data_IF_475194281707
#
_entry.id   IF_475194281707
#
_cell.length_a   1.000
_cell.length_b   1.000
_cell.length_c   1.000
_cell.angle_alpha   90.00
_cell.angle_beta   90.00
_cell.angle_gamma   90.00
#
_symmetry.space_group_name_H-M   'P 1'
#
loop_
_entity.id
_entity.type
_entity.pdbx_description
1 polymer ?
#
# COMPACT_ATOMS: atom_id res chain seq x y z
N UNK A 1 13.71 -2.47 -24.87
CA UNK A 1 15.25 -2.91 -24.27
C UNK A 1 14.99 -2.30 -23.20
N UNK A 2 15.16 -3.14 -22.18
CA UNK A 2 15.60 -2.91 -20.69
C UNK A 2 16.41 -1.99 -20.81
N UNK A 3 16.04 -0.74 -20.00
CA UNK A 3 17.10 0.08 -19.26
C UNK A 3 17.72 -0.46 -17.89
N UNK A 4 19.24 -0.81 -18.23
CA UNK A 4 20.21 -1.80 -16.91
C UNK A 4 19.87 -0.26 -15.79
N UNK A 5 19.10 0.03 -15.27
CA UNK A 5 19.18 0.85 -13.75
C UNK A 5 20.12 0.48 -12.94
N UNK A 6 21.17 -0.34 -12.79
CA UNK A 6 22.03 -0.92 -12.12
C UNK A 6 23.30 0.29 -12.63
N UNK A 7 23.26 0.81 -13.62
CA UNK A 7 24.31 1.48 -14.25
C UNK A 7 24.56 3.48 -13.78
N UNK A 8 23.56 4.21 -13.13
CA UNK A 8 23.30 5.08 -12.78
C UNK A 8 22.94 5.05 -11.41
N UNK A 9 24.67 5.37 -10.42
CA UNK A 9 24.87 5.60 -9.46
C UNK A 9 23.49 7.02 -9.15
N UNK A 10 22.16 6.81 -8.97
CA UNK A 10 21.25 7.41 -8.53
C UNK A 10 20.76 7.26 -7.29
N UNK A 11 20.36 9.12 -6.70
CA UNK A 11 19.45 8.76 -5.25
C UNK A 11 18.16 8.62 -5.80
N UNK A 12 17.79 7.99 -4.53
CA UNK A 12 15.97 7.62 -4.45
C UNK A 12 15.41 8.54 -3.64
N UNK A 13 14.48 9.24 -3.51
CA UNK A 13 13.89 10.21 -2.03
C UNK A 13 12.73 9.05 -2.33
N UNK A 14 12.62 8.56 -0.84
CA UNK A 14 11.38 7.80 -0.16
C UNK A 14 10.71 8.47 0.68
N UNK A 15 9.38 9.02 1.00
CA UNK A 15 8.80 9.85 1.79
C UNK A 15 7.71 8.43 2.27
N UNK A 16 7.33 9.27 3.82
CA UNK A 16 7.13 8.41 4.15
C UNK A 16 7.91 6.86 4.86
N UNK A 17 9.16 7.19 4.76
CA UNK A 17 10.12 6.05 5.48
C UNK A 17 9.93 5.29 6.45
N UNK A 18 9.04 6.08 7.74
CA UNK A 18 8.93 5.30 8.88
C UNK A 18 7.66 4.91 9.02
N UNK A 19 6.94 4.72 7.71
CA UNK A 19 5.51 4.07 8.10
C UNK A 19 6.06 2.93 7.37
N UNK A 20 4.83 1.99 7.69
CA UNK A 20 4.61 0.62 7.90
C UNK A 20 5.11 -0.29 6.28
N UNK A 21 4.68 0.45 5.09
CA UNK A 21 5.41 -0.11 3.73
C UNK A 21 6.75 0.71 3.08
N UNK A 22 6.62 1.93 4.37
CA UNK A 22 8.02 3.08 3.29
C UNK A 22 8.98 2.50 4.13
N UNK A 23 9.38 2.19 5.86
CA UNK A 23 10.62 1.15 6.19
C UNK A 23 10.79 -0.02 5.41
N UNK A 24 10.09 -1.17 5.67
CA UNK A 24 9.97 -2.51 4.31
C UNK A 24 11.03 -2.13 3.32
N UNK A 25 10.60 -0.75 2.91
CA UNK A 25 10.61 -0.72 1.36
C UNK A 25 12.32 0.39 1.72
N UNK A 26 12.98 1.10 2.61
CA UNK A 26 14.04 1.59 2.70
C UNK A 26 14.50 0.06 3.06
N UNK A 27 14.49 -0.65 3.83
CA UNK A 27 15.17 -2.04 4.64
C UNK A 27 15.27 -3.27 3.25
N UNK A 28 14.30 -3.25 2.45
CA UNK A 28 14.89 -3.98 0.69
C UNK A 28 16.06 -3.13 -0.24
N UNK A 29 16.14 -1.85 0.06
CA UNK A 29 17.02 -0.79 -1.22
C UNK A 29 18.49 -1.73 -0.49
N UNK A 30 18.98 -1.87 -2.11
CA UNK A 30 20.47 -1.73 -1.92
C UNK A 30 20.89 -0.53 -2.80
N UNK A 31 19.89 0.16 -3.03
CA UNK A 31 20.48 1.59 -3.90
C UNK A 31 20.83 2.99 -2.87
N UNK A 32 21.27 3.78 -2.50
CA UNK A 32 20.95 5.04 -2.11
C UNK A 32 20.00 5.69 -2.40
N UNK A 33 19.47 5.44 -0.67
CA UNK A 33 18.05 6.44 0.03
C UNK A 33 18.66 7.98 -0.11
N UNK A 34 17.50 8.75 -0.24
CA UNK A 34 17.13 10.03 0.37
C UNK A 34 15.86 9.51 1.43
N UNK A 35 15.96 9.61 2.87
CA UNK A 35 14.73 9.84 3.06
C UNK A 35 14.18 10.90 3.88
N UNK A 36 12.84 11.46 3.60
CA UNK A 36 12.04 12.65 4.18
C UNK A 36 11.93 11.71 5.46
N UNK A 37 12.07 12.51 6.63
CA UNK A 37 11.72 12.99 7.94
C UNK A 37 10.92 13.77 8.27
N UNK A 38 9.83 13.26 8.98
CA UNK A 38 8.91 14.08 10.01
C UNK A 38 8.93 14.31 11.36
N UNK A 39 8.35 13.34 11.78
CA UNK A 39 8.25 13.20 14.03
C UNK A 39 8.82 12.02 13.44
N UNK A 40 8.69 10.81 12.76
CA UNK A 40 9.30 9.53 13.88
C UNK A 40 10.40 9.31 12.87
N UNK A 41 11.79 8.78 13.41
CA UNK A 41 12.39 8.39 12.60
C UNK A 41 12.50 7.44 11.51
N UNK A 42 13.60 7.38 10.61
CA UNK A 42 14.12 6.56 9.68
C UNK A 42 15.75 5.92 9.68
N UNK A 43 14.80 4.48 10.16
CA UNK A 43 15.95 3.30 10.73
C UNK A 43 16.94 3.35 8.86
N UNK A 44 18.05 2.62 9.59
CA UNK A 44 19.03 2.55 8.39
C UNK A 44 20.24 2.81 8.14
N UNK A 45 21.26 2.36 8.11
CA UNK A 45 22.71 2.61 7.40
C UNK A 45 22.56 3.67 6.22
N UNK A 46 23.82 4.43 6.05
CA UNK A 46 23.43 5.27 5.18
C UNK A 46 22.67 5.90 3.82
N UNK A 47 21.52 6.19 4.75
CA UNK A 47 20.69 6.99 4.69
C UNK A 47 21.08 8.70 4.40
N UNK A 48 20.43 9.18 3.63
CA UNK A 48 20.91 11.06 3.73
C UNK A 48 19.14 10.82 4.02
N UNK A 49 18.97 11.73 5.23
CA UNK A 49 17.88 12.45 5.47
C UNK A 49 17.85 13.83 5.67
N UNK A 50 16.46 14.07 4.72
CA UNK A 50 16.21 15.37 4.82
C UNK A 50 14.70 15.69 5.68
N UNK A 51 14.65 16.74 6.71
CA UNK A 51 13.99 16.92 7.61
C UNK A 51 12.77 17.91 7.13
N UNK A 52 11.51 17.55 6.91
CA UNK A 52 10.24 18.26 7.17
C UNK A 52 8.85 17.58 7.29
N UNK A 53 7.85 18.52 6.74
CA UNK A 53 6.50 18.29 6.57
C UNK A 53 6.36 17.82 5.49
N UNK A 54 5.68 16.34 4.63
CA UNK A 54 5.30 16.67 3.25
C UNK A 54 4.38 17.85 3.34
N UNK A 55 3.39 18.21 3.81
CA UNK A 55 2.56 18.79 4.07
C UNK A 55 2.83 20.78 3.68
N UNK A 56 4.29 20.42 3.78
CA UNK A 56 4.85 22.28 3.71
C UNK A 56 5.05 23.48 3.08
N UNK A 57 5.00 22.37 1.07
CA UNK A 57 4.88 23.33 0.07
C UNK A 57 6.05 23.57 -0.85
N UNK A 58 5.38 23.84 -1.99
CA UNK A 58 6.43 23.60 -3.36
C UNK A 58 8.24 24.14 -3.28
N UNK A 59 8.35 25.01 -2.17
CA UNK A 59 9.89 25.37 -2.15
C UNK A 59 10.67 24.00 -1.46
N UNK A 60 9.73 23.31 -0.74
CA UNK A 60 10.86 22.51 -0.12
C UNK A 60 10.46 20.79 -0.65
N UNK A 61 10.02 21.05 -1.34
CA UNK A 61 10.34 19.76 -2.54
C UNK A 61 10.96 19.73 -3.49
N UNK A 62 11.16 21.34 -3.94
CA UNK A 62 12.82 21.06 -4.83
C UNK A 62 13.86 21.01 -4.04
N UNK A 63 13.78 21.50 -2.70
CA UNK A 63 15.53 21.07 -1.82
C UNK A 63 15.29 19.39 -1.63
N UNK A 64 14.48 18.76 -1.60
CA UNK A 64 14.43 17.69 -1.63
C UNK A 64 14.85 16.48 -2.39
N UNK A 65 14.38 16.56 -3.65
CA UNK A 65 14.54 16.18 -4.77
C UNK A 65 15.85 16.81 -5.70
N UNK A 66 16.73 17.83 -4.76
CA UNK A 66 17.81 18.02 -5.31
C UNK A 66 18.61 16.82 -5.75
N UNK A 67 19.41 16.63 -6.95
CA UNK A 67 20.41 15.38 -6.80
C UNK A 67 19.40 14.17 -6.60
N UNK A 68 18.18 13.64 -6.95
CA UNK A 68 17.28 12.82 -7.04
C UNK A 68 16.94 11.92 -8.31
N UNK A 69 17.43 11.28 -8.48
CA UNK A 69 16.73 10.64 -10.14
C UNK A 69 15.68 9.44 -10.24
N UNK A 70 15.04 9.44 -8.85
CA UNK A 70 13.75 8.91 -8.49
C UNK A 70 12.82 8.79 -7.31
N UNK A 71 12.09 9.06 -7.32
CA UNK A 71 10.98 9.17 -6.14
C UNK A 71 10.25 7.79 -5.99
N UNK A 72 9.76 7.49 -4.53
CA UNK A 72 9.18 6.53 -3.80
C UNK A 72 8.08 7.15 -2.94
N UNK A 73 7.02 7.64 -3.63
CA UNK A 73 5.86 8.53 -2.58
C UNK A 73 4.99 7.42 -1.87
N UNK A 74 5.19 7.52 -0.41
CA UNK A 74 4.47 6.37 0.75
C UNK A 74 3.50 6.96 1.84
N UNK A 75 4.21 8.57 1.48
CA UNK A 75 3.77 9.54 2.60
C UNK A 75 1.98 9.77 2.53
N UNK A 76 1.10 9.10 3.47
CA UNK A 76 -0.13 9.20 3.47
C UNK A 76 -0.34 9.71 4.91
N UNK A 77 -0.67 11.26 5.04
CA UNK A 77 -0.82 11.77 6.00
C UNK A 77 -2.57 11.37 6.44
N UNK A 78 -3.16 11.21 7.51
CA UNK A 78 -4.09 10.75 7.89
C UNK A 78 -4.64 11.41 9.25
N UNK A 79 -5.86 11.02 9.97
CA UNK A 79 -6.84 11.70 10.92
C UNK A 79 -7.69 11.04 11.54
N UNK A 80 -7.58 10.61 12.74
CA UNK A 80 -8.68 9.44 13.30
C UNK A 80 -10.19 9.68 13.00
N UNK A 81 -10.51 10.78 13.05
CA UNK A 81 -11.98 11.57 12.42
C UNK A 81 -12.17 11.61 10.94
N UNK A 82 -13.21 11.13 10.84
CA UNK A 82 -13.46 11.33 9.40
C UNK A 82 -13.44 12.72 8.93
N UNK A 83 -14.37 13.83 9.09
CA UNK A 83 -14.17 15.55 8.82
C UNK A 83 -12.82 15.32 8.63
N UNK A 84 -11.72 15.43 9.59
CA UNK A 84 -10.27 15.40 9.73
C UNK A 84 -9.53 14.46 8.67
N UNK A 85 -10.25 13.62 8.03
CA UNK A 85 -9.53 12.96 7.25
C UNK A 85 -9.61 13.76 5.43
N UNK A 86 -11.05 14.02 5.41
CA UNK A 86 -11.22 14.90 4.17
C UNK A 86 -10.78 16.45 4.25
N UNK A 87 -10.24 16.81 5.49
CA UNK A 87 -9.50 17.75 5.41
C UNK A 87 -7.81 17.58 5.60
N UNK A 88 -7.24 16.88 5.48
CA UNK A 88 -6.27 16.16 5.24
C UNK A 88 -5.87 15.90 4.18
N UNK A 89 -6.95 15.23 3.53
CA UNK A 89 -7.29 14.51 1.75
C UNK A 89 -7.04 16.20 1.06
N UNK A 90 -7.56 16.97 0.89
CA UNK A 90 -7.28 18.19 0.29
C UNK A 90 -6.04 18.67 0.58
N UNK A 91 -5.66 19.26 2.11
CA UNK A 91 -3.82 19.51 2.21
C UNK A 91 -2.89 18.32 1.30
N UNK A 92 -3.50 17.13 1.69
CA UNK A 92 -2.35 16.21 0.74
C UNK A 92 -2.53 16.63 -1.06
N UNK A 93 -3.36 16.85 -1.25
CA UNK A 93 -3.60 17.21 -2.50
C UNK A 93 -2.97 18.12 -3.21
N UNK A 94 -3.25 19.48 -2.11
CA UNK A 94 -2.45 20.14 -2.55
C UNK A 94 -0.54 20.36 -2.55
N UNK A 95 -0.50 19.42 -1.82
CA UNK A 95 1.08 18.89 -1.36
C UNK A 95 1.46 18.09 -2.96
N UNK A 96 0.80 17.35 -3.30
CA UNK A 96 0.94 16.12 -4.38
C UNK A 96 1.18 17.34 -5.51
N UNK A 97 0.04 18.18 -5.67
CA UNK A 97 0.49 19.66 -7.15
C UNK A 97 1.93 19.93 -6.69
N UNK A 98 2.29 20.52 -6.02
CA UNK A 98 3.34 21.15 -5.54
C UNK A 98 4.45 19.66 -6.16
N UNK A 99 4.64 18.65 -5.45
CA UNK A 99 5.33 18.02 -5.54
C UNK A 99 5.49 17.24 -7.24
N UNK A 100 4.57 17.32 -7.57
CA UNK A 100 4.26 16.99 -9.00
C UNK A 100 5.07 18.03 -9.68
N UNK A 101 4.99 19.41 -9.54
CA UNK A 101 5.36 20.96 -10.37
C UNK A 101 6.60 20.53 -10.12
N UNK A 102 7.51 20.21 -8.79
CA UNK A 102 8.77 20.19 -8.80
C UNK A 102 9.61 18.49 -9.49
N UNK A 103 8.72 17.99 -9.77
CA UNK A 103 9.20 16.50 -10.25
C UNK A 103 9.17 17.00 -11.79
N UNK A 104 8.25 17.67 -12.20
CA UNK A 104 8.01 18.12 -13.59
C UNK A 104 9.56 19.10 -13.99
N UNK A 105 9.57 19.83 -13.06
CA UNK A 105 10.65 21.21 -13.21
C UNK A 105 11.95 20.25 -13.62
N UNK A 106 12.30 19.60 -12.54
CA UNK A 106 13.41 18.44 -12.58
C UNK A 106 13.61 17.55 -13.30
N UNK A 107 12.53 17.59 -13.94
CA UNK A 107 12.46 16.14 -15.01
C UNK A 107 13.06 14.54 -14.51
N UNK A 108 12.52 14.17 -13.07
CA UNK A 108 12.87 13.56 -12.39
C UNK A 108 12.02 12.61 -13.44
N UNK A 109 12.44 11.29 -13.86
CA UNK A 109 12.50 10.23 -14.92
C UNK A 109 11.37 9.17 -14.36
N UNK A 110 11.24 9.10 -13.01
CA UNK A 110 10.70 7.88 -12.44
C UNK A 110 9.91 7.82 -11.11
N UNK A 111 8.85 7.84 -11.02
CA UNK A 111 8.51 8.45 -9.46
C UNK A 111 7.38 6.78 -9.88
N UNK A 112 7.26 6.42 -8.29
CA UNK A 112 6.30 5.48 -7.73
C UNK A 112 5.53 6.49 -7.05
N UNK A 113 3.88 6.11 -6.96
CA UNK A 113 2.81 6.32 -6.06
C UNK A 113 2.25 5.41 -5.01
N UNK A 114 2.84 5.02 -4.15
CA UNK A 114 2.15 3.90 -3.38
C UNK A 114 0.62 4.34 -2.94
N UNK A 115 -0.29 3.61 -3.11
CA UNK A 115 -1.18 3.46 -2.96
C UNK A 115 -2.84 2.19 -3.14
N UNK A 116 -3.39 2.39 -2.46
CA UNK A 116 -4.46 1.29 -1.87
C UNK A 116 -5.34 0.94 -3.25
N UNK A 117 -5.56 -0.43 -3.01
CA UNK A 117 -6.66 -1.46 -4.21
C UNK A 117 -8.35 -0.76 -3.68
N UNK A 118 -8.66 -0.31 -2.90
CA UNK A 118 -9.68 0.06 -2.45
C UNK A 118 -10.00 1.05 -2.85
N UNK A 119 -9.16 1.74 -4.00
CA UNK A 119 -9.35 2.88 -5.28
C UNK A 119 -10.49 2.70 -5.99
N UNK A 120 -10.53 0.78 -6.30
CA UNK A 120 -11.38 -0.05 -7.22
C UNK A 120 -12.94 -0.23 -6.43
N UNK A 121 -13.04 0.39 -5.07
CA UNK A 121 -14.30 0.27 -4.73
C UNK A 121 -14.36 -1.58 -4.84
N UNK A 122 -15.38 -1.47 -4.19
CA UNK A 122 -16.42 -3.06 -3.97
C UNK A 122 -16.73 -3.77 -5.50
N UNK A 123 -16.13 -4.83 -5.99
CA UNK A 123 -16.56 -5.44 -7.00
C UNK A 123 -17.04 -7.11 -7.38
N UNK A 124 -17.60 -7.15 -6.51
CA UNK A 124 -18.21 -8.84 -6.20
C UNK A 124 -17.31 -9.31 -6.28
N UNK A 125 -17.70 -10.19 -7.67
CA UNK A 125 -17.23 -11.41 -8.34
C UNK A 125 -15.88 -10.89 -9.32
N UNK A 126 -16.07 -9.50 -9.50
CA UNK A 126 -15.04 -8.91 -10.53
C UNK A 126 -13.67 -9.33 -10.58
N UNK A 127 -12.96 -10.11 -11.50
CA UNK A 127 -11.73 -9.90 -11.43
C UNK A 127 -11.31 -8.71 -11.99
N UNK A 128 -10.56 -7.94 -10.85
CA UNK A 128 -9.97 -6.74 -10.77
C UNK A 128 -8.57 -6.11 -11.91
N UNK A 129 -8.75 -6.07 -13.57
CA UNK A 129 -7.56 -5.61 -13.90
C UNK A 129 -6.95 -4.00 -13.47
N UNK A 130 -5.60 -3.86 -13.04
CA UNK A 130 -4.98 -2.56 -13.47
C UNK A 130 -5.89 -1.41 -13.98
N UNK A 131 -6.46 -1.62 -15.44
CA UNK A 131 -7.44 -0.53 -15.73
C UNK A 131 -9.12 -0.23 -15.71
N UNK A 132 -9.24 -1.11 -14.58
CA UNK A 132 -10.84 -1.34 -13.95
C UNK A 132 -11.28 -0.17 -13.56
N UNK A 133 -11.79 0.62 -13.61
CA UNK A 133 -12.92 1.97 -13.50
C UNK A 133 -12.44 1.63 -11.75
N UNK A 134 -12.08 3.11 -11.57
CA UNK A 134 -11.89 3.49 -10.13
C UNK A 134 -13.32 4.15 -9.49
N UNK A 135 -13.81 3.69 -8.46
CA UNK A 135 -14.61 3.79 -8.03
C UNK A 135 -14.72 3.73 -5.83
N UNK A 136 -13.70 4.34 -5.64
CA UNK A 136 -13.46 4.47 -3.67
C UNK A 136 -14.53 4.26 -2.89
N UNK A 137 -13.85 3.67 -2.38
CA UNK A 137 -15.13 3.27 -1.25
C UNK A 137 -14.43 3.55 0.48
N UNK A 138 -14.32 3.59 1.23
CA UNK A 138 -14.40 4.10 2.76
C UNK A 138 -13.30 4.47 2.65
N UNK A 139 -12.36 4.19 3.39
CA UNK A 139 -11.21 5.14 3.33
C UNK A 139 -10.32 5.77 1.75
N UNK A 140 -10.64 4.89 1.14
CA UNK A 140 -9.93 5.06 -0.12
C UNK A 140 -10.77 6.78 -0.88
N UNK A 141 -12.18 7.14 -0.63
CA UNK A 141 -13.04 7.99 -0.85
C UNK A 141 -12.53 9.15 -0.62
N UNK A 142 -11.66 9.07 0.96
CA UNK A 142 -10.63 10.66 1.12
C UNK A 142 -9.24 10.80 0.31
N UNK A 143 -8.63 9.41 0.41
CA UNK A 143 -6.97 9.28 -0.41
C UNK A 143 -6.96 9.68 -1.65
N UNK A 144 -8.19 8.93 -2.32
CA UNK A 144 -8.38 9.34 -3.35
C UNK A 144 -8.02 10.94 -4.36
N UNK A 145 -8.71 11.75 -3.25
CA UNK A 145 -8.72 12.99 -3.27
C UNK A 145 -7.07 13.59 -3.35
N UNK A 146 -6.17 12.75 -2.37
CA UNK A 146 -4.43 13.32 -2.66
C UNK A 146 -4.10 12.73 -3.65
N UNK A 147 -4.17 11.12 -3.92
CA UNK A 147 -3.84 10.59 -5.30
C UNK A 147 -3.85 11.47 -6.54
N UNK A 148 -5.05 12.41 -6.91
CA UNK A 148 -5.60 12.85 -8.25
C UNK A 148 -4.07 13.51 -8.73
N UNK A 149 -3.43 14.55 -7.96
CA UNK A 149 -2.09 14.96 -8.45
C UNK A 149 -1.53 14.15 -9.67
N UNK A 150 -1.34 12.84 -8.88
CA UNK A 150 -0.53 11.68 -9.73
C UNK A 150 -0.78 11.57 -10.53
N UNK A 151 -2.17 10.51 -10.46
CA UNK A 151 -2.94 10.18 -11.59
C UNK A 151 -2.97 11.12 -12.61
N UNK A 152 -2.96 12.04 -12.66
CA UNK A 152 -3.41 13.20 -14.01
C UNK A 152 -1.98 13.77 -14.52
N UNK A 153 -0.98 13.63 -13.68
CA UNK A 153 0.04 13.32 -14.21
C UNK A 153 0.64 12.07 -15.03
N UNK A 154 0.49 11.11 -14.73
CA UNK A 154 0.71 9.70 -15.52
C UNK A 154 -0.24 9.86 -16.50
N UNK A 155 -1.54 10.24 -16.60
CA UNK A 155 -2.47 10.15 -17.95
C UNK A 155 -1.92 11.14 -18.79
N UNK A 156 -0.89 12.37 -18.22
CA UNK A 156 -0.13 13.09 -19.52
C UNK A 156 0.76 12.89 -19.71
N UNK A 157 1.30 11.55 -19.75
CA UNK A 157 2.57 10.84 -20.16
C UNK A 157 3.91 11.39 -19.07
N UNK A 158 3.10 11.64 -18.01
CA UNK A 158 4.75 11.58 -16.74
C UNK A 158 4.82 10.48 -16.28
N UNK A 159 5.99 10.06 -15.94
CA UNK A 159 7.35 9.10 -15.44
C UNK A 159 6.32 8.40 -14.42
N UNK A 160 5.33 8.15 -13.99
CA UNK A 160 4.70 7.76 -13.20
C UNK A 160 3.89 6.50 -12.79
N UNK A 161 4.40 5.67 -12.01
CA UNK A 161 3.92 3.99 -11.87
C UNK A 161 3.19 4.04 -10.40
N UNK A 162 1.78 4.05 -10.63
CA UNK A 162 0.71 3.72 -9.50
C UNK A 162 0.46 1.95 -9.16
N UNK A 163 0.79 1.88 -8.17
CA UNK A 163 1.29 0.77 -6.58
C UNK A 163 -0.22 0.75 -6.37
N UNK A 164 -1.19 0.06 -6.77
CA UNK A 164 -2.39 -0.83 -5.90
C UNK A 164 -2.14 -1.91 -5.09
N UNK A 165 -1.36 -1.27 -3.71
CA UNK A 165 -1.23 -2.09 -2.65
C UNK A 165 -2.64 -2.92 -2.45
N UNK A 166 -2.86 -4.42 -2.09
CA UNK A 166 -4.28 -4.36 -1.92
C UNK A 166 -3.92 -4.70 -0.09
N UNK A 167 -4.30 -5.87 0.15
CA UNK A 167 -4.22 -6.21 1.93
C UNK A 167 -2.40 -6.57 2.16
N UNK A 168 -2.24 -5.63 2.91
CA UNK A 168 -0.73 -5.88 3.15
C UNK A 168 -0.54 -6.40 4.74
N UNK A 169 0.23 -7.76 4.45
CA UNK A 169 0.47 -8.24 5.90
C UNK A 169 1.80 -7.92 6.42
N UNK A 170 2.19 -7.87 7.44
CA UNK A 170 3.07 -7.69 8.06
C UNK A 170 2.97 -7.44 9.44
N UNK A 171 4.16 -7.54 10.50
CA UNK A 171 4.62 -6.69 11.60
C UNK A 171 3.80 -5.34 11.78
N UNK A 172 3.33 -5.10 12.71
CA UNK A 172 2.39 -3.90 12.98
C UNK A 172 1.07 -3.51 11.91
N UNK A 173 0.53 -4.41 11.52
CA UNK A 173 -0.20 -3.80 10.36
C UNK A 173 -1.68 -3.97 10.81
N UNK A 174 -2.70 -3.70 9.77
CA UNK A 174 -3.81 -4.21 10.41
C UNK A 174 -4.91 -5.44 10.67
N UNK A 175 -3.12 -6.88 10.50
CA UNK A 175 -3.79 -7.72 11.01
C UNK A 175 -3.60 -8.18 12.54
N UNK A 176 -2.79 -7.87 13.01
CA UNK A 176 -3.06 -7.87 14.64
C UNK A 176 -4.31 -6.82 15.26
N UNK A 177 -4.70 -5.79 14.63
CA UNK A 177 -5.67 -5.36 15.50
C UNK A 177 -6.99 -5.87 14.99
N UNK A 178 -7.00 -6.65 13.82
CA UNK A 178 -8.20 -7.01 13.32
C UNK A 178 -8.92 -8.67 13.47
N UNK A 179 -6.84 -9.43 13.87
CA UNK A 179 -7.48 -11.02 13.56
C UNK A 179 -6.47 -11.16 15.03
N UNK A 180 -6.00 -10.74 16.26
CA UNK A 180 -5.20 -11.19 17.36
C UNK A 180 -6.35 -11.18 18.56
N UNK A 181 -7.61 -11.35 18.16
CA UNK A 181 -8.60 -11.07 19.26
C UNK A 181 -9.09 -12.85 19.55
N UNK A 182 -9.59 -13.06 21.04
CA UNK A 182 -9.85 -14.50 21.30
C UNK A 182 -10.64 -15.34 20.68
N UNK A 183 -11.28 -14.90 19.66
CA UNK A 183 -12.04 -15.50 18.43
C UNK A 183 -11.67 -14.90 16.89
N UNK A 184 -11.23 -15.63 15.94
CA UNK A 184 -11.29 -15.04 14.76
C UNK A 184 -12.69 -14.19 13.69
N UNK A 185 -12.20 -12.95 13.70
CA UNK A 185 -13.77 -12.37 12.98
C UNK A 185 -13.78 -12.74 11.85
N UNK A 186 -15.19 -13.18 11.58
CA UNK A 186 -15.52 -13.47 10.10
C UNK A 186 -16.72 -12.15 10.04
N UNK A 187 -16.26 -11.60 8.79
CA UNK A 187 -16.93 -9.81 8.96
C UNK A 187 -18.44 -10.18 7.81
N UNK A 188 -19.18 -10.03 8.36
CA UNK A 188 -20.08 -10.36 7.72
C UNK A 188 -20.71 -11.70 7.51
N UNK A 189 -20.77 -11.58 6.29
CA UNK A 189 -21.04 -13.17 5.35
C UNK A 189 -19.94 -13.73 5.35
N UNK A 190 -18.33 -12.90 5.21
CA UNK A 190 -17.09 -13.28 5.17
C UNK A 190 -17.30 -13.49 3.56
N UNK A 191 -18.44 -13.64 2.45
CA UNK A 191 -18.05 -13.85 1.36
C UNK A 191 -17.07 -12.99 0.53
N UNK A 192 -16.55 -12.00 0.83
CA UNK A 192 -15.82 -10.09 0.23
C UNK A 192 -14.65 -11.20 -0.04
N UNK A 193 -14.41 -10.70 -1.76
CA UNK A 193 -13.05 -11.54 -1.80
C UNK A 193 -11.65 -10.62 -1.00
N UNK A 194 -10.00 -11.31 -0.65
CA UNK A 194 -9.34 -10.62 -0.26
C UNK A 194 -8.15 -10.87 -1.06
N UNK A 195 -7.34 -9.94 -1.33
CA UNK A 195 -6.41 -10.02 -2.32
C UNK A 195 -4.96 -9.84 -1.54
N UNK A 196 -4.24 -10.33 -1.13
CA UNK A 196 -3.23 -10.34 0.42
C UNK A 196 -1.48 -10.42 -0.06
N UNK A 197 -0.75 -9.53 -0.28
CA UNK A 197 0.29 -9.45 -0.35
C UNK A 197 1.37 -9.28 1.20
N UNK A 198 2.59 -10.30 0.99
CA UNK A 198 3.34 -9.43 2.51
C UNK A 198 4.14 -7.84 2.45
N UNK A 199 4.53 -7.65 2.72
CA UNK A 199 5.13 -6.16 3.07
C UNK A 199 6.69 -5.82 2.29
N UNK A 200 7.50 -7.40 2.38
CA UNK A 200 8.24 -7.58 2.08
C UNK A 200 8.49 -7.97 0.43
N UNK A 201 7.32 -8.45 0.01
CA UNK A 201 7.06 -8.99 -1.80
C UNK A 201 6.71 -7.28 -2.21
N UNK A 202 5.40 -6.79 -1.28
CA UNK A 202 5.37 -5.28 -2.02
C UNK A 202 6.59 -4.69 -2.13
N UNK A 203 7.54 -4.37 -1.15
CA UNK A 203 9.28 -4.05 -1.34
C UNK A 203 9.62 -4.46 -1.88
N UNK A 204 10.25 -5.01 -2.28
CA UNK A 204 10.86 -5.95 -3.82
C UNK A 204 10.30 -5.56 -5.00
N UNK A 205 8.80 -5.84 -5.03
CA UNK A 205 7.63 -5.51 -5.86
C UNK A 205 8.02 -3.69 -6.36
N UNK A 206 8.03 -2.91 -5.65
CA UNK A 206 8.28 -1.84 -5.93
C UNK A 206 9.80 -1.15 -6.38
N UNK A 207 10.46 -1.56 -5.65
CA UNK A 207 11.70 -1.60 -6.00
C UNK A 207 12.00 -1.90 -7.51
N UNK A 208 11.46 -3.39 -8.54
CA UNK A 208 11.55 -4.08 -9.52
C UNK A 208 10.97 -2.88 -10.39
N UNK A 209 9.73 -2.79 -10.16
CA UNK A 209 8.83 -1.61 -11.09
C UNK A 209 9.31 -0.29 -11.31
N UNK A 210 10.39 0.16 -10.14
CA UNK A 210 10.79 1.58 -10.55
C UNK A 210 11.41 2.30 -12.18
N UNK A 211 11.87 1.16 -12.92
CA UNK A 211 12.58 1.01 -14.38
C UNK A 211 11.77 0.51 -15.25
N UNK A 212 10.46 0.29 -14.61
CA UNK A 212 9.53 0.09 -15.73
C UNK A 212 8.64 1.15 -16.20
N UNK A 213 7.88 0.97 -17.47
CA UNK A 213 6.84 1.66 -17.99
C UNK A 213 6.30 3.03 -16.93
N UNK A 214 5.34 3.76 -17.46
CA UNK A 214 4.61 4.45 -16.82
C UNK A 214 3.53 3.76 -16.40
N UNK A 215 2.78 3.36 -15.90
CA UNK A 215 1.56 2.55 -15.88
C UNK A 215 0.52 2.55 -14.15
N UNK A 216 -0.27 1.80 -14.16
CA UNK A 216 -1.03 0.92 -12.89
C UNK A 216 -0.08 -0.34 -12.86
N UNK A 217 -0.09 -0.68 -11.76
CA UNK A 217 0.99 -1.67 -11.44
C UNK A 217 -0.22 -2.91 -10.15
N UNK A 218 -0.44 -4.21 -10.29
CA UNK A 218 -0.78 -4.74 -8.87
C UNK A 218 0.31 -6.04 -8.58
N UNK A 219 0.92 -5.63 -7.06
CA UNK A 219 2.28 -6.78 -6.77
C UNK A 219 1.63 -8.03 -6.88
N UNK A 220 2.78 -9.15 -7.32
CA UNK A 220 2.33 -10.35 -7.01
C UNK A 220 1.84 -10.66 -5.89
N UNK A 221 0.66 -11.47 -5.94
CA UNK A 221 -0.02 -11.80 -4.37
C UNK A 221 0.37 -12.93 -3.90
N UNK A 222 0.34 -12.91 -2.56
CA UNK A 222 1.02 -14.36 -1.54
C UNK A 222 -0.71 -15.22 -1.79
N UNK A 223 -1.25 -14.46 -1.21
CA UNK A 223 -2.66 -15.40 -1.75
C UNK A 223 -3.91 -14.76 -2.27
N UNK A 224 -4.99 -15.26 -2.31
CA UNK A 224 -5.72 -14.74 -2.64
C UNK A 224 -7.38 -15.51 -2.54
N UNK A 225 -8.05 -14.88 -1.56
CA UNK A 225 -9.42 -16.18 -1.41
C UNK A 225 -10.42 -15.31 -0.72
N UNK A 226 -11.55 -15.93 -0.37
CA UNK A 226 -12.89 -15.34 0.21
C UNK A 226 -12.20 -14.85 2.04
N UNK A 227 -13.06 -14.10 3.28
CA UNK A 227 -12.34 -13.53 4.07
C UNK A 227 -12.99 -14.56 5.02
N UNK A 228 -14.05 -15.31 4.70
CA UNK A 228 -14.07 -16.56 5.88
C UNK A 228 -13.42 -17.53 5.53
N UNK A 229 -12.74 -17.64 4.55
CA UNK A 229 -11.51 -18.80 4.30
C UNK A 229 -9.94 -18.64 4.85
N UNK A 230 -9.79 -17.01 5.17
CA UNK A 230 -8.75 -16.64 5.61
C UNK A 230 -8.73 -16.61 6.96
N UNK A 231 -10.07 -16.03 7.55
CA UNK A 231 -10.86 -16.14 9.17
C UNK A 231 -10.46 -17.61 9.54
N UNK A 232 -10.48 -18.56 8.77
CA UNK A 232 -10.38 -20.40 8.91
C UNK A 232 -9.10 -20.68 9.32
N UNK A 233 -8.29 -20.30 8.12
CA UNK A 233 -7.00 -19.99 8.26
C UNK A 233 -6.10 -19.79 9.41
N UNK A 234 -6.46 -18.73 9.57
CA UNK A 234 -5.94 -17.96 10.83
C UNK A 234 -6.71 -18.81 12.47
N UNK A 235 -7.83 -18.98 12.24
CA UNK A 235 -8.13 -20.33 13.62
C UNK A 235 -7.68 -21.15 13.60
N UNK A 236 -7.60 -21.96 12.56
CA UNK A 236 -6.64 -23.08 12.64
C UNK A 236 -4.95 -22.78 13.01
N UNK A 237 -3.99 -22.32 12.40
CA UNK A 237 -3.26 -21.59 13.18
C UNK A 237 -2.88 -21.09 14.98
N UNK A 238 -4.12 -20.33 15.01
CA UNK A 238 -4.40 -19.98 15.94
C UNK A 238 -4.81 -20.87 17.06
N UNK A 239 -5.06 -21.87 16.95
CA UNK A 239 -5.97 -22.87 18.11
C UNK A 239 -7.13 -21.90 18.52
N UNK A 240 -7.91 -21.20 17.75
CA UNK A 240 -9.05 -20.55 18.45
C UNK A 240 -10.52 -20.65 17.55
N UNK A 241 -11.68 -20.17 17.66
CA UNK A 241 -12.43 -20.40 16.90
C UNK A 241 -12.73 -19.51 16.25
N UNK A 242 -14.06 -19.40 15.66
CA UNK A 242 -14.04 -18.26 14.53
C UNK A 242 -15.52 -17.51 15.10
N UNK A 243 -15.57 -16.34 14.86
CA UNK A 243 -17.19 -15.43 15.49
C UNK A 243 -17.20 -14.59 14.63
N UNK A 244 -18.94 -14.30 13.98
CA UNK A 244 -19.13 -13.66 12.70
C UNK A 244 -19.73 -12.39 13.59
N UNK A 245 -18.99 -11.26 12.90
CA UNK A 245 -18.94 -9.88 13.34
C UNK A 245 -19.99 -9.08 12.18
N UNK A 246 -21.46 -8.83 12.70
CA UNK A 246 -22.55 -8.18 11.80
C UNK A 246 -21.74 -6.47 11.23
N UNK A 247 -22.07 -5.98 10.15
CA UNK A 247 -21.74 -4.88 9.43
C UNK A 247 -22.17 -3.93 10.38
N UNK A 248 -23.03 -3.79 11.14
CA UNK A 248 -23.97 -2.74 12.26
C UNK A 248 -22.49 -2.76 13.38
N UNK A 249 -22.38 -3.82 14.03
CA UNK A 249 -20.98 -4.51 15.06
C UNK A 249 -19.89 -3.75 14.47
N UNK A 250 -19.80 -3.62 13.15
CA UNK A 250 -18.29 -3.17 12.66
C UNK A 250 -18.01 -1.77 12.70
N UNK A 251 -19.59 -1.32 12.26
CA UNK A 251 -19.21 0.30 12.02
C UNK A 251 -19.63 1.19 13.37
N UNK A 252 -20.50 0.27 14.21
CA UNK A 252 -20.08 0.77 16.05
C UNK A 252 -18.67 0.58 16.32
N UNK A 253 -18.22 -0.22 16.06
CA UNK A 253 -16.95 -0.58 16.76
C UNK A 253 -15.59 0.62 15.75
N UNK A 254 -15.66 0.62 14.59
CA UNK A 254 -14.90 1.43 13.92
C UNK A 254 -15.25 2.38 13.04
N UNK A 255 -16.27 2.36 12.95
CA UNK A 255 -16.97 3.84 11.76
C UNK A 255 -17.06 2.69 11.07
N UNK A 256 -18.06 3.69 9.76
CA UNK A 256 -18.73 3.56 8.52
C UNK A 256 -17.35 3.30 7.89
N UNK A 257 -16.64 4.20 7.81
CA UNK A 257 -15.51 3.99 6.68
C UNK A 257 -14.40 2.72 6.67
N UNK A 258 -13.80 2.83 7.91
CA UNK A 258 -13.27 1.30 8.20
C UNK A 258 -14.59 0.18 7.86
N UNK A 259 -15.50 0.20 7.90
CA UNK A 259 -16.62 -0.94 7.38
C UNK A 259 -16.66 -1.10 6.49
N UNK A 260 -16.95 0.14 5.38
CA UNK A 260 -16.76 -0.10 3.94
C UNK A 260 -15.71 -0.69 3.57
N UNK A 261 -14.44 -0.40 4.04
CA UNK A 261 -13.15 -0.69 3.96
C UNK A 261 -12.46 -2.77 4.19
N UNK A 262 -13.18 -2.79 5.39
CA UNK A 262 -13.54 -3.91 5.56
C UNK A 262 -14.29 -5.36 4.74
N UNK A 263 -15.59 -4.52 4.38
CA UNK A 263 -16.21 -5.21 3.76
C UNK A 263 -16.27 -5.09 2.36
N UNK A 264 -15.16 -4.44 1.90
CA UNK A 264 -15.01 -4.35 -0.05
C UNK A 264 -14.56 -5.72 -0.50
N UNK A 265 -15.00 -5.95 -1.17
CA UNK A 265 -14.52 -7.64 -2.12
C UNK A 265 -13.89 -6.81 -3.12
N UNK A 266 -12.59 -7.29 -3.30
CA UNK A 266 -11.34 -6.62 -4.56
C UNK A 266 -10.71 -7.88 -4.57
N UNK A 267 -11.29 -8.77 -5.47
CA UNK A 267 -10.15 -9.56 -6.50
C UNK A 267 -9.48 -9.22 -7.30
N UNK A 268 -7.98 -9.35 -6.81
CA UNK A 268 -7.12 -8.34 -8.01
C UNK A 268 -6.72 -9.52 -8.65
N UNK A 269 -6.16 -9.05 -10.09
CA UNK A 269 -5.73 -9.60 -11.25
C UNK A 269 -4.04 -9.25 -10.59
N UNK A 270 -3.03 -9.95 -10.47
CA UNK A 270 -1.97 -9.99 -10.68
C UNK A 270 -0.94 -10.60 -11.31
N UNK A 271 -1.40 -10.80 -12.65
CA UNK A 271 -0.75 -11.40 -13.74
C UNK A 271 -0.73 -12.83 -13.73
N UNK A 272 -0.68 -13.39 -12.72
CA UNK A 272 -0.33 -15.00 -12.36
C UNK A 272 -1.55 -15.64 -12.54
N UNK A 273 -2.81 -15.37 -12.66
CA UNK A 273 -4.01 -15.96 -12.91
C UNK A 273 -4.27 -16.57 -11.80
N UNK A 274 -4.96 -17.79 -12.00
CA UNK A 274 -5.47 -18.92 -10.77
C UNK A 274 -4.22 -19.68 -9.82
N UNK A 275 -2.79 -18.89 -9.75
CA UNK A 275 -1.63 -19.36 -9.33
C UNK A 275 -1.69 -19.17 -7.60
N UNK A 276 -2.28 -18.13 -7.82
CA UNK A 276 -2.44 -16.99 -6.67
C UNK A 276 -3.84 -17.25 -5.18
N UNK A 277 -4.20 -18.65 -5.94
CA UNK A 277 -5.75 -19.21 -5.29
C UNK A 277 -5.32 -21.04 -5.22
N UNK A 278 -3.86 -21.07 -5.63
CA UNK A 278 -3.18 -22.84 -5.80
C UNK A 278 -2.99 -23.27 -3.94
N UNK A 279 -2.86 -24.01 -3.77
CA UNK A 279 -2.23 -25.00 -2.22
C UNK A 279 -1.25 -24.60 -2.65
N UNK A 280 -0.17 -24.13 -3.25
CA UNK A 280 1.18 -23.17 -2.94
C UNK A 280 1.63 -22.60 -2.80
N UNK A 281 0.44 -21.31 -3.01
CA UNK A 281 0.13 -20.35 -2.67
C UNK A 281 -0.48 -20.46 -0.94
N UNK A 282 -1.30 -21.48 -0.51
CA UNK A 282 -1.95 -21.31 0.58
C UNK A 282 -1.08 -21.67 1.39
N UNK A 283 0.03 -22.89 1.22
CA UNK A 283 0.96 -22.85 1.67
C UNK A 283 1.93 -21.79 2.06
N UNK A 284 2.68 -21.32 1.22
CA UNK A 284 3.04 -19.56 1.72
C UNK A 284 2.33 -18.65 2.65
N UNK A 285 1.10 -18.82 2.50
CA UNK A 285 0.37 -18.15 3.64
C UNK A 285 0.25 -18.57 4.55
N UNK A 286 0.18 -19.99 5.01
CA UNK A 286 0.22 -20.24 6.33
C UNK A 286 1.65 -20.36 7.21
N UNK A 287 2.65 -20.57 5.99
CA UNK A 287 3.68 -20.54 6.68
C UNK A 287 4.41 -18.47 6.94
N UNK A 288 3.81 -17.57 5.97
CA UNK A 288 3.96 -16.68 6.44
C UNK A 288 3.13 -15.96 7.77
N UNK A 289 2.01 -16.29 7.78
CA UNK A 289 1.07 -16.22 9.32
C UNK A 289 1.53 -16.96 10.48
N UNK A 290 2.12 -18.15 10.23
CA UNK A 290 2.57 -19.24 11.36
C UNK A 290 4.07 -17.97 11.89
N UNK A 291 4.78 -17.71 11.04
CA UNK A 291 6.34 -16.97 11.45
C UNK A 291 5.57 -15.50 11.95
N UNK A 292 4.63 -14.81 11.58
CA UNK A 292 4.23 -13.72 11.87
C UNK A 292 3.98 -13.61 13.42
N UNK A 293 3.12 -15.00 13.84
CA UNK A 293 2.57 -14.76 14.87
C UNK A 293 3.12 -15.54 15.98
N UNK A 294 4.68 -16.00 15.74
CA UNK A 294 5.45 -16.64 16.75
C UNK A 294 4.84 -18.32 16.49
N UNK A 295 4.65 -18.70 15.65
CA UNK A 295 4.49 -20.11 15.72
C UNK A 295 5.58 -20.59 14.61
N UNK A 296 6.45 -21.54 15.77
CA UNK A 296 7.53 -21.99 14.65
C UNK A 296 6.97 -23.13 14.10
N UNK A 297 6.77 -23.39 12.12
CA UNK A 297 6.66 -24.43 11.93
C UNK A 297 7.88 -25.93 12.74
N UNK A 298 7.30 -26.52 13.46
CA UNK A 298 8.00 -27.87 13.85
C UNK A 298 7.90 -28.84 12.91
#
# INVERSE_FOLDING_TARGET
MRVNLNSVPGRTLVTGGSGFIGSAIIKASTSNIRALVHKEAVEGNNIDKVYGDFLSGEKQFEKWIDGVNSIIHTARPSSGKTAGRYRIARRTRQANISMVSAVKKAKIPSTILMHGSLSYGHRGEELVQTDSILNPVGYAEAYSIGERPWVDYLYSGGGVKVVRAPWVLGPGSWFEMLYCEEKIPVFGDGSQWMSLVSVESLADFTWSVLSDEPGVYHPPLLYRCRQSDFAKIVSEIRGVGTSVVSRSRLTRKYGKMATDSICSSIRLDDGNGVSSESDSSLEKLVNYLASMLGFSNT
#
